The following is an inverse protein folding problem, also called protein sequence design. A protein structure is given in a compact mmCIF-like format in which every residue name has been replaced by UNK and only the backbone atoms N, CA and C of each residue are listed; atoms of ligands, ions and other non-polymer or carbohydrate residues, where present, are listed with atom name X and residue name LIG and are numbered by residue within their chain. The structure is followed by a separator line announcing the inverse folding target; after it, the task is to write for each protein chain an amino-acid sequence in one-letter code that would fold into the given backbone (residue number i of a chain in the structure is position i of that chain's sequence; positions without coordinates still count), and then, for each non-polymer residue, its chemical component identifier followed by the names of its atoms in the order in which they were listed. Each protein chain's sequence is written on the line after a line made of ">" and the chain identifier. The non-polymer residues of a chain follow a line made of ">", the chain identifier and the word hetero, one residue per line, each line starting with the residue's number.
data_IF_743327188911
#
_entry.id   IF_743327188911
#
_cell.length_a   1.000
_cell.length_b   1.000
_cell.length_c   1.000
_cell.angle_alpha   90.00
_cell.angle_beta   90.00
_cell.angle_gamma   90.00
#
_symmetry.space_group_name_H-M   'P 1'
#
loop_
_entity.id
_entity.type
_entity.pdbx_description
1 polymer ?
#
# COMPACT_ATOMS: atom_id res chain seq x y z
N UNK A 1 45.23 -8.99 -29.82
CA UNK A 1 44.31 -8.11 -30.27
C UNK A 1 42.77 -8.93 -29.59
N UNK A 2 42.44 -9.88 -29.26
CA UNK A 2 41.59 -10.34 -28.52
C UNK A 2 41.17 -10.32 -27.34
N UNK A 3 41.49 -9.64 -26.06
CA UNK A 3 41.36 -9.16 -25.12
C UNK A 3 40.86 -7.76 -25.07
N UNK A 4 40.92 -6.95 -25.70
CA UNK A 4 40.08 -5.80 -25.60
C UNK A 4 38.52 -6.20 -25.59
N UNK A 5 38.12 -6.98 -26.23
CA UNK A 5 36.85 -7.56 -26.02
C UNK A 5 36.24 -7.51 -25.29
N UNK A 6 36.69 -8.62 -24.62
CA UNK A 6 36.49 -9.49 -23.18
C UNK A 6 35.64 -8.37 -21.97
N UNK A 7 36.57 -7.23 -21.89
CA UNK A 7 36.30 -6.81 -20.87
C UNK A 7 35.17 -5.67 -20.69
N UNK A 8 34.85 -5.19 -22.33
CA UNK A 8 33.63 -4.29 -21.80
C UNK A 8 32.06 -4.95 -21.81
N UNK A 9 31.73 -6.31 -22.34
CA UNK A 9 30.77 -6.77 -21.85
C UNK A 9 30.43 -6.99 -20.78
N UNK A 10 31.33 -7.52 -19.60
CA UNK A 10 30.70 -7.41 -18.12
C UNK A 10 30.49 -6.03 -17.40
N UNK A 11 31.47 -5.25 -18.11
CA UNK A 11 30.98 -3.58 -17.32
C UNK A 11 29.63 -3.27 -18.18
N UNK A 12 29.50 -3.54 -19.21
CA UNK A 12 28.15 -2.87 -19.31
C UNK A 12 26.86 -3.82 -19.12
N UNK A 13 27.05 -4.92 -18.93
CA UNK A 13 26.67 -6.02 -18.36
C UNK A 13 25.95 -5.07 -17.26
N UNK A 14 26.95 -5.26 -16.20
CA UNK A 14 27.06 -4.56 -14.88
C UNK A 14 26.37 -2.78 -14.62
N UNK A 15 26.87 -2.33 -15.68
CA UNK A 15 26.00 -1.17 -16.27
C UNK A 15 24.28 -1.27 -16.39
N UNK A 16 23.80 -2.20 -17.01
CA UNK A 16 22.95 -2.24 -17.35
C UNK A 16 22.27 -2.80 -15.65
N UNK A 17 22.99 -3.73 -15.06
CA UNK A 17 22.10 -4.42 -14.08
C UNK A 17 21.93 -3.20 -12.93
N UNK A 18 22.86 -2.60 -12.65
CA UNK A 18 23.27 -1.15 -11.83
C UNK A 18 21.74 -0.46 -12.36
N UNK A 19 21.41 -0.12 -13.66
CA UNK A 19 20.65 1.32 -14.11
C UNK A 19 18.83 0.29 -13.92
N UNK A 20 18.84 -1.01 -14.26
CA UNK A 20 17.69 -1.63 -13.90
C UNK A 20 17.38 -1.47 -12.36
N UNK A 21 18.52 -1.44 -11.39
CA UNK A 21 18.25 -1.61 -9.68
C UNK A 21 18.01 -0.49 -9.49
N UNK A 22 18.36 1.02 -9.89
CA UNK A 22 17.98 2.72 -9.72
C UNK A 22 16.83 2.63 -10.32
N UNK A 23 16.37 2.44 -11.11
CA UNK A 23 15.14 2.52 -11.68
C UNK A 23 13.85 1.84 -11.02
N UNK A 24 14.74 0.32 -10.72
CA UNK A 24 13.14 0.06 -10.16
C UNK A 24 13.15 0.33 -8.47
N UNK A 25 14.25 0.86 -7.94
CA UNK A 25 14.63 1.11 -6.53
C UNK A 25 13.22 2.86 -6.44
N UNK A 26 13.85 3.95 -7.47
CA UNK A 26 12.76 5.14 -7.42
C UNK A 26 11.55 4.61 -7.76
N UNK A 27 11.31 4.29 -8.81
CA UNK A 27 9.54 3.97 -9.42
C UNK A 27 8.90 3.13 -8.99
N UNK A 28 9.53 2.19 -8.21
CA UNK A 28 8.18 1.29 -7.30
C UNK A 28 7.69 2.13 -6.13
N UNK A 29 6.73 2.01 -6.02
CA UNK A 29 5.64 2.89 -4.91
C UNK A 29 6.41 1.76 -3.77
N UNK A 30 6.97 2.26 -2.42
CA UNK A 30 7.47 1.41 -1.75
C UNK A 30 5.83 1.08 -0.23
N UNK A 31 4.64 2.21 -0.60
CA UNK A 31 3.99 2.23 0.31
C UNK A 31 2.65 1.60 0.29
N UNK A 32 2.37 1.03 -1.32
CA UNK A 32 0.73 1.22 -1.46
C UNK A 32 -0.15 2.09 -0.61
N UNK A 33 -0.40 3.21 -0.34
CA UNK A 33 -0.48 3.73 0.30
C UNK A 33 -2.29 4.01 0.28
N UNK A 34 -3.07 4.02 1.34
CA UNK A 34 -4.30 3.86 1.94
C UNK A 34 -5.03 4.72 2.47
N UNK A 35 -5.95 5.27 2.24
CA UNK A 35 -6.15 6.74 2.40
C UNK A 35 -8.08 6.39 3.11
N UNK A 36 -8.57 6.90 4.29
CA UNK A 36 -9.80 6.85 5.19
C UNK A 36 -10.19 7.98 5.02
N UNK A 37 -11.66 8.13 4.12
CA UNK A 37 -12.30 9.15 4.41
C UNK A 37 -13.50 8.70 5.29
N UNK A 38 -13.31 9.20 6.23
CA UNK A 38 -14.32 9.40 7.53
C UNK A 38 -15.84 9.96 7.25
N UNK A 39 -15.71 10.95 6.38
CA UNK A 39 -16.89 11.55 6.15
C UNK A 39 -17.93 10.78 5.06
N UNK A 40 -17.06 10.86 4.32
CA UNK A 40 -18.04 9.50 3.04
C UNK A 40 -17.92 7.96 3.33
N UNK A 41 -17.43 7.89 4.61
CA UNK A 41 -17.20 6.21 4.89
C UNK A 41 -16.64 5.26 3.78
N UNK A 42 -15.72 5.74 3.38
CA UNK A 42 -14.93 5.32 1.75
C UNK A 42 -13.21 4.74 2.36
N UNK A 43 -13.47 3.33 1.48
CA UNK A 43 -11.80 3.24 1.64
C UNK A 43 -11.21 3.43 0.29
N UNK A 44 -9.79 4.07 0.30
CA UNK A 44 -9.60 4.32 -0.88
C UNK A 44 -7.75 3.18 -1.23
N UNK A 45 -7.97 2.42 -1.97
CA UNK A 45 -6.56 1.41 -1.99
C UNK A 45 -5.74 1.97 -3.02
N UNK A 46 -4.31 2.04 -2.93
CA UNK A 46 -3.63 2.16 -3.85
C UNK A 46 -2.91 0.50 -4.35
N UNK A 47 -3.74 -0.20 -5.45
CA UNK A 47 -3.05 -0.91 -6.34
C UNK A 47 -1.72 -0.97 -7.02
N UNK A 48 -0.29 -1.07 -6.57
CA UNK A 48 0.62 -1.76 -7.74
C UNK A 48 0.82 -2.65 -7.83
N UNK A 49 1.17 -2.95 -9.34
CA UNK A 49 1.49 -4.64 -9.61
C UNK A 49 3.20 -3.64 -10.50
N UNK A 50 4.22 -3.96 -10.45
CA UNK A 50 5.16 -4.35 -11.02
C UNK A 50 5.22 -5.91 -12.02
N UNK A 51 4.81 -5.75 -13.06
CA UNK A 51 5.04 -7.28 -14.24
C UNK A 51 7.05 -7.10 -13.64
N UNK A 52 7.47 -8.51 -13.83
CA UNK A 52 8.52 -9.32 -13.84
C UNK A 52 9.54 -9.26 -15.03
N UNK A 53 8.68 -9.10 -16.12
CA UNK A 53 9.33 -8.24 -17.42
C UNK A 53 9.23 -7.05 -17.69
N UNK A 54 10.36 -6.43 -17.57
CA UNK A 54 11.37 -5.30 -17.73
C UNK A 54 10.67 -4.08 -18.72
N UNK A 55 10.09 -4.75 -19.94
CA UNK A 55 9.36 -4.07 -20.89
C UNK A 55 7.79 -3.51 -20.23
N UNK A 56 7.27 -4.04 -20.16
CA UNK A 56 5.98 -4.13 -19.48
C UNK A 56 5.83 -2.81 -18.35
N UNK A 57 4.88 -1.75 -19.01
CA UNK A 57 4.47 -0.54 -17.67
C UNK A 57 3.90 -1.46 -16.35
N UNK A 58 4.34 -0.75 -15.57
CA UNK A 58 3.46 -0.77 -14.06
C UNK A 58 2.02 -0.87 -14.39
N UNK A 59 1.22 -2.05 -13.66
CA UNK A 59 -0.02 -1.41 -13.50
C UNK A 59 -0.17 -0.75 -12.20
N UNK A 60 -0.74 0.16 -12.29
CA UNK A 60 -1.37 1.15 -10.79
C UNK A 60 -2.76 1.31 -11.35
N UNK A 61 -3.23 0.65 -9.95
CA UNK A 61 -4.92 0.87 -9.82
C UNK A 61 -5.52 1.10 -8.32
N UNK A 62 -6.17 2.29 -8.77
CA UNK A 62 -6.35 2.69 -7.51
C UNK A 62 -8.23 2.25 -7.26
N UNK A 63 -8.51 1.44 -6.39
CA UNK A 63 -9.56 1.10 -6.10
C UNK A 63 -10.37 1.95 -5.47
N UNK A 64 -11.55 2.04 -5.05
CA UNK A 64 -13.00 2.55 -3.90
C UNK A 64 -13.76 1.69 -3.64
N UNK A 65 -13.99 1.63 -2.14
CA UNK A 65 -14.57 0.49 -1.36
C UNK A 65 -15.72 1.48 -0.46
N UNK A 66 -16.61 0.85 -0.43
CA UNK A 66 -17.42 1.50 0.62
C UNK A 66 -17.01 0.97 2.03
N UNK A 67 -16.68 1.24 3.52
CA UNK A 67 -16.19 0.80 4.34
C UNK A 67 -17.37 -0.02 4.79
N UNK A 68 -18.33 -0.44 5.03
CA UNK A 68 -19.15 -0.91 5.45
C UNK A 68 -19.44 -2.52 5.20
N UNK A 69 -18.69 -2.60 3.92
CA UNK A 69 -18.59 -3.86 2.87
C UNK A 69 -17.03 -4.26 3.61
N UNK A 70 -16.21 -3.65 4.42
CA UNK A 70 -14.89 -3.85 4.75
C UNK A 70 -14.81 -4.63 6.14
N UNK A 71 -13.93 -5.77 5.68
CA UNK A 71 -14.16 -6.47 7.48
C UNK A 71 -12.35 -6.46 7.45
N UNK A 72 -11.51 -6.55 9.39
CA UNK A 72 -10.67 -7.07 8.92
C UNK A 72 -9.95 -8.57 9.44
N UNK A 73 -9.08 -9.03 8.55
CA UNK A 73 -8.87 -10.69 8.60
C UNK A 73 -7.39 -10.49 9.36
N UNK A 74 -7.07 -11.33 10.41
CA UNK A 74 -5.52 -11.14 10.35
C UNK A 74 -5.10 -12.26 9.56
N UNK A 75 -3.79 -12.33 8.95
CA UNK A 75 -3.46 -13.98 8.43
C UNK A 75 -1.99 -14.19 8.67
N UNK A 76 -1.42 -15.60 8.84
CA UNK A 76 -0.44 -15.68 9.13
C UNK A 76 0.15 -15.96 8.04
N UNK A 77 1.56 -15.20 7.53
CA UNK A 77 1.86 -15.88 6.20
C UNK A 77 3.34 -16.62 6.43
N UNK A 78 3.21 -18.28 6.16
CA UNK A 78 4.82 -18.67 6.27
C UNK A 78 5.93 -18.27 5.00
N UNK A 79 5.63 -17.69 4.20
CA UNK A 79 6.01 -17.74 2.98
C UNK A 79 7.66 -16.60 3.53
N UNK A 80 9.06 -17.29 2.94
CA UNK A 80 10.24 -16.73 3.48
C UNK A 80 10.06 -15.47 3.17
N UNK A 81 10.51 -14.34 3.46
CA UNK A 81 10.56 -13.21 3.18
C UNK A 81 9.56 -12.11 3.30
N UNK A 82 8.17 -12.58 3.52
CA UNK A 82 7.06 -11.69 4.34
C UNK A 82 6.67 -12.71 5.10
N UNK A 83 7.33 -13.35 5.95
CA UNK A 83 6.73 -14.26 7.27
C UNK A 83 6.68 -13.18 8.41
N UNK A 84 5.02 -13.78 8.73
CA UNK A 84 4.96 -13.19 9.91
C UNK A 84 3.07 -12.64 9.86
N UNK A 85 2.46 -12.31 10.92
CA UNK A 85 0.94 -11.64 10.39
C UNK A 85 0.90 -10.30 9.94
N UNK A 86 -0.27 -10.39 9.15
CA UNK A 86 -0.50 -9.33 8.30
C UNK A 86 -2.09 -9.46 8.53
N UNK A 87 -2.33 -7.79 8.59
CA UNK A 87 -4.13 -7.60 8.33
C UNK A 87 -3.87 -7.18 7.06
N UNK A 88 -5.25 -8.08 6.80
CA UNK A 88 -5.96 -7.53 5.22
C UNK A 88 -7.43 -7.33 5.43
N UNK A 89 -7.67 -6.57 4.69
CA UNK A 89 -9.12 -6.29 4.20
C UNK A 89 -9.68 -6.76 3.37
N UNK A 90 -10.34 -7.73 4.24
CA UNK A 90 -11.59 -8.62 3.67
C UNK A 90 -12.61 -7.59 2.89
N UNK A 91 -12.82 -7.60 1.09
CA UNK A 91 -14.01 -7.23 0.50
C UNK A 91 -14.85 -7.66 0.98
N UNK A 92 -16.22 -7.96 1.20
CA UNK A 92 -17.55 -8.84 1.44
C UNK A 92 -18.14 -7.90 0.33
N UNK A 93 -19.20 -8.91 -0.21
CA UNK A 93 -20.21 -8.76 -1.48
C UNK A 93 -21.21 -7.74 -0.35
N UNK A 94 -21.83 -6.88 -0.75
CA UNK A 94 -22.95 -6.10 0.41
C UNK A 94 -23.80 -7.18 0.86
N UNK A 95 -24.29 -7.54 2.00
CA UNK A 95 -25.08 -7.90 3.00
C UNK A 95 -24.78 -9.73 2.45
N UNK A 96 -23.42 -9.57 2.12
CA UNK A 96 -23.23 -10.72 2.88
C UNK A 96 -21.47 -10.66 3.45
N UNK A 97 -21.13 -12.32 3.83
CA UNK A 97 -19.75 -12.91 4.36
C UNK A 97 -19.48 -12.98 3.35
N UNK A 98 -19.03 -13.34 2.09
CA UNK A 98 -18.46 -13.56 1.15
C UNK A 98 -17.00 -12.85 0.72
N UNK A 99 -16.10 -13.09 0.70
CA UNK A 99 -14.70 -12.23 0.12
C UNK A 99 -14.94 -12.58 -0.78
N UNK A 100 -15.17 -11.15 -1.54
CA UNK A 100 -14.67 -10.97 -2.84
C UNK A 100 -13.12 -10.69 -3.54
N UNK A 101 -12.16 -9.72 -2.51
CA UNK A 101 -11.11 -9.24 -2.39
C UNK A 101 -10.47 -9.04 -1.52
N UNK A 102 -8.94 -9.63 -0.98
CA UNK A 102 -8.50 -8.80 0.10
C UNK A 102 -7.45 -8.19 -0.33
N UNK A 103 -7.24 -7.24 0.37
CA UNK A 103 -5.79 -5.99 0.22
C UNK A 103 -5.32 -6.29 1.57
N UNK A 104 -3.86 -5.80 1.18
CA UNK A 104 -3.22 -5.53 2.83
C UNK A 104 -3.42 -4.12 3.35
N UNK A 105 -3.59 -4.00 4.82
CA UNK A 105 -3.78 -3.17 4.98
C UNK A 105 -2.57 -3.06 6.32
N UNK A 106 -1.97 -3.60 6.75
CA UNK A 106 -0.43 -3.40 7.58
C UNK A 106 -0.16 -5.08 6.94
N UNK A 107 1.45 -4.30 6.69
CA UNK A 107 2.56 -5.64 7.01
C UNK A 107 3.58 -5.60 7.51
N UNK A 108 2.90 -4.94 8.55
CA UNK A 108 3.81 -5.05 10.17
C UNK A 108 4.27 -6.06 10.85
N UNK A 109 5.30 -6.41 10.70
CA UNK A 109 5.93 -7.08 11.67
C UNK A 109 5.42 -7.30 13.29
N UNK A 110 4.14 -7.63 13.40
CA UNK A 110 3.65 -6.89 15.02
C UNK A 110 3.04 -8.59 15.51
N UNK A 111 2.66 -8.34 16.41
CA UNK A 111 2.05 -9.46 17.33
C UNK A 111 0.67 -9.52 16.64
N UNK A 112 0.13 -10.49 16.81
CA UNK A 112 -1.45 -10.38 16.41
C UNK A 112 -2.36 -9.38 17.19
N UNK A 113 -2.04 -9.40 18.47
CA UNK A 113 -2.52 -8.51 18.97
C UNK A 113 -2.64 -6.94 18.78
N UNK A 114 -1.35 -6.68 17.98
CA UNK A 114 -0.87 -5.16 17.94
C UNK A 114 -2.03 -4.87 16.17
N UNK A 115 -1.75 -5.90 15.50
CA UNK A 115 -2.39 -6.32 14.03
C UNK A 115 -4.25 -5.92 14.85
N UNK A 116 -4.75 -6.38 15.38
CA UNK A 116 -6.15 -6.19 15.83
C UNK A 116 -6.22 -4.57 16.67
N UNK A 117 -5.64 -4.44 17.45
CA UNK A 117 -5.34 -2.84 17.78
C UNK A 117 -5.44 -1.96 16.71
N UNK A 118 -4.88 -2.11 15.47
CA UNK A 118 -4.62 -0.89 14.73
C UNK A 118 -5.79 -0.96 13.34
N UNK A 119 -6.84 -2.55 13.72
CA UNK A 119 -8.06 -2.84 13.05
C UNK A 119 -9.04 -1.85 13.98
N UNK A 120 -9.59 -2.23 15.18
CA UNK A 120 -9.77 -1.44 16.12
C UNK A 120 -9.98 0.16 16.24
N UNK A 121 -8.77 0.35 15.98
CA UNK A 121 -8.63 1.99 15.70
C UNK A 121 -8.96 2.52 14.96
N UNK A 122 -8.74 1.76 13.26
CA UNK A 122 -9.51 2.60 11.85
C UNK A 122 -10.92 1.80 12.21
N UNK A 123 -11.32 0.93 12.65
CA UNK A 123 -12.65 1.12 12.73
C UNK A 123 -13.62 2.12 13.62
N UNK A 124 -12.67 2.65 14.98
CA UNK A 124 -13.27 3.96 15.69
C UNK A 124 -13.02 4.74 14.94
N UNK A 125 -11.55 4.90 14.29
CA UNK A 125 -11.52 6.43 13.25
C UNK A 125 -12.53 6.48 12.02
N UNK A 126 -13.30 5.65 11.77
CA UNK A 126 -14.38 5.40 10.88
C UNK A 126 -15.62 5.67 11.15
N UNK A 127 -16.10 5.50 12.59
CA UNK A 127 -17.52 5.45 12.95
C UNK A 127 -17.19 7.43 13.82
N UNK A 128 -16.33 7.88 13.58
CA UNK A 128 -16.56 9.49 14.07
C UNK A 128 -17.02 9.27 15.65
N UNK A 129 -15.80 8.24 16.57
CA UNK A 129 -15.50 8.87 17.79
C UNK A 129 -14.63 10.11 17.54
N UNK A 130 -15.36 10.97 18.17
CA UNK A 130 -14.18 12.53 18.81
C UNK A 130 -13.58 11.99 19.96
N UNK A 131 -13.94 11.13 20.58
CA UNK A 131 -13.18 10.08 21.75
C UNK A 131 -11.93 9.47 21.02
N UNK A 132 -11.30 9.43 19.83
CA UNK A 132 -9.80 8.62 19.53
C UNK A 132 -9.43 8.75 20.71
N UNK A 133 -8.44 8.13 21.12
CA UNK A 133 -7.38 8.44 22.16
C UNK A 133 -6.11 9.33 20.95
N UNK A 134 -5.56 10.12 21.72
CA UNK A 134 -4.56 10.95 20.95
C UNK A 134 -3.71 9.89 20.69
N UNK A 135 -3.06 9.98 19.39
CA UNK A 135 -2.09 9.13 18.62
C UNK A 135 -0.43 9.02 19.32
N UNK A 136 0.03 8.23 19.63
CA UNK A 136 1.13 8.08 20.70
C UNK A 136 1.84 8.89 20.39
N UNK A 137 2.54 9.11 18.85
CA UNK A 137 3.58 10.28 18.32
C UNK A 137 2.09 10.92 17.27
N UNK A 138 1.65 12.21 17.58
CA UNK A 138 1.36 13.32 17.07
C UNK A 138 2.42 13.73 16.02
N UNK A 139 2.12 13.89 14.81
CA UNK A 139 2.84 14.64 13.94
C UNK A 139 2.67 13.47 13.29
N UNK A 140 3.65 14.20 11.85
CA UNK A 140 3.71 13.17 10.39
C UNK A 140 5.33 13.25 10.99
N UNK A 141 5.83 11.51 10.45
CA UNK A 141 7.23 11.48 10.98
C UNK A 141 8.35 12.04 10.08
N UNK A 142 9.21 12.52 10.15
CA UNK A 142 9.78 13.53 9.18
C UNK A 142 10.67 12.66 7.97
N UNK A 143 10.75 11.67 8.27
CA UNK A 143 10.63 10.21 7.38
C UNK A 143 9.71 10.48 5.66
N UNK A 144 8.57 10.71 6.50
CA UNK A 144 7.12 10.14 5.69
C UNK A 144 6.96 11.38 4.77
N UNK A 145 7.58 11.68 3.59
CA UNK A 145 6.59 12.81 2.29
C UNK A 145 6.60 11.61 0.91
N UNK A 146 5.28 11.48 0.46
CA UNK A 146 4.83 10.54 -0.36
C UNK A 146 6.00 11.14 -1.50
N UNK A 147 6.68 9.62 -2.14
CA UNK A 147 7.74 9.99 -3.29
C UNK A 147 6.75 10.01 -5.00
N UNK A 148 7.16 10.76 -5.91
CA UNK A 148 6.41 10.81 -6.54
C UNK A 148 5.30 10.33 -7.29
N UNK A 149 5.90 8.32 -7.39
CA UNK A 149 5.39 7.70 -7.43
C UNK A 149 4.32 6.89 -6.32
N UNK A 150 4.26 7.39 -5.52
CA UNK A 150 3.31 7.09 -4.69
C UNK A 150 1.86 8.55 -4.74
N UNK A 151 2.08 9.40 -5.97
CA UNK A 151 0.85 10.47 -5.81
C UNK A 151 -0.38 10.00 -6.51
N UNK A 152 -0.97 10.55 -5.64
CA UNK A 152 -2.57 10.04 -6.31
C UNK A 152 -3.11 10.93 -7.78
N UNK A 153 -3.96 10.80 -8.51
CA UNK A 153 -4.35 11.39 -9.70
C UNK A 153 -5.25 12.88 -9.01
N UNK A 154 -5.48 13.75 -9.56
CA UNK A 154 -5.31 15.23 -8.76
C UNK A 154 -7.14 15.10 -8.82
N UNK A 155 -8.12 14.31 -9.20
CA UNK A 155 -9.20 13.72 -9.14
C UNK A 155 -9.41 13.23 -7.72
N UNK A 156 -8.79 12.24 -7.75
CA UNK A 156 -8.73 11.13 -6.27
C UNK A 156 -8.36 11.69 -5.27
N UNK A 157 -7.30 12.66 -5.14
CA UNK A 157 -6.97 13.46 -4.82
C UNK A 157 -7.99 14.48 -3.59
N UNK A 158 -8.49 15.63 -4.90
CA UNK A 158 -9.56 16.00 -4.40
C UNK A 158 -10.49 15.11 -3.47
N UNK A 159 -11.08 14.16 -4.35
CA UNK A 159 -12.07 13.40 -3.95
C UNK A 159 -12.13 12.73 -2.07
N UNK A 160 -10.42 12.18 -1.96
CA UNK A 160 -10.47 11.50 -0.94
C UNK A 160 -10.00 12.90 0.60
N UNK A 161 -9.45 13.80 -0.03
CA UNK A 161 -9.32 14.65 1.37
C UNK A 161 -10.27 16.09 1.26
N UNK A 162 -11.32 16.24 0.21
CA UNK A 162 -12.18 17.02 0.27
C UNK A 162 -13.05 16.42 1.20
N UNK A 163 -13.83 17.06 2.71
CA UNK A 163 -15.12 17.00 2.94
C UNK A 163 -16.06 17.19 2.28
N UNK A 164 -16.63 16.71 1.63
CA UNK A 164 -17.86 16.39 0.74
C UNK A 164 -18.87 17.72 0.61
N UNK A 165 -18.36 18.50 -0.41
CA UNK A 165 -19.77 19.29 -0.36
C UNK A 165 -21.34 19.21 -1.19
N UNK A 166 -21.77 18.95 0.03
CA UNK A 166 -23.38 19.00 -0.08
C UNK A 166 -24.01 19.97 -1.24
#
# INVERSE_FOLDING_TARGET
>A
MEFYILIPLPLIAFSILIKYGLTTYFIEPRSQPIRLNRKRQKLYVYNYKQPWQPWRKAITRISVYNWADIHGEVHFESTPGIRGYHLYGALCEPGTHQVVERFVLAKEWGEREQLNQIWSYLCMYMQHDDELPPPREAGTPDFWQPRKADAWPEAMERESTTISQV
#
